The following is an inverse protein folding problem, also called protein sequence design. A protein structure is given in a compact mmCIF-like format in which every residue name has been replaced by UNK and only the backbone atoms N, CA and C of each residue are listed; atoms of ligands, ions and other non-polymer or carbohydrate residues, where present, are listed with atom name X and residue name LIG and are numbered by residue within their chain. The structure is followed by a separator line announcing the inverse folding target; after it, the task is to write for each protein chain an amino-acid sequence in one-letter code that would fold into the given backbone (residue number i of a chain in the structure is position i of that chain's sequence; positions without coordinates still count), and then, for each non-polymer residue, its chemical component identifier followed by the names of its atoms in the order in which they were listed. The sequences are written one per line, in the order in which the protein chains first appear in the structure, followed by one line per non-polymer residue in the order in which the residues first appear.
data_IF_153402335685
#
_entry.id   IF_153402335685
#
_cell.length_a   1.000
_cell.length_b   1.000
_cell.length_c   1.000
_cell.angle_alpha   90.00
_cell.angle_beta   90.00
_cell.angle_gamma   90.00
#
_symmetry.space_group_name_H-M   'P 1'
#
loop_
_entity.id
_entity.type
_entity.pdbx_description
1 polymer ?
#
# COMPACT_ATOMS: atom_id res chain seq x y z
N UNK A 1 5.48 -6.71 19.77
CA UNK A 1 6.36 -5.64 18.17
C UNK A 1 6.85 -6.49 17.09
N UNK A 2 7.20 -7.84 17.22
CA UNK A 2 7.48 -8.79 15.91
C UNK A 2 6.10 -8.29 15.15
N UNK A 3 4.90 -8.99 15.36
CA UNK A 3 3.73 -9.52 14.86
C UNK A 3 2.95 -8.04 14.23
N UNK A 4 3.11 -6.86 14.21
CA UNK A 4 3.08 -5.97 13.37
C UNK A 4 3.24 -5.55 12.66
N UNK A 5 4.72 -5.47 12.59
CA UNK A 5 5.61 -5.35 11.26
C UNK A 5 5.71 -6.51 9.93
N UNK A 6 5.95 -8.17 10.48
CA UNK A 6 5.29 -9.08 9.86
C UNK A 6 3.89 -8.78 8.93
N UNK A 7 2.62 -8.04 9.60
CA UNK A 7 1.55 -8.32 8.78
C UNK A 7 1.89 -7.12 7.47
N UNK A 8 2.02 -5.99 7.97
CA UNK A 8 2.44 -5.22 6.85
C UNK A 8 3.60 -5.06 5.69
N UNK A 9 4.78 -5.90 6.35
CA UNK A 9 5.34 -6.88 5.41
C UNK A 9 4.91 -7.54 4.59
N UNK A 10 3.90 -8.73 4.94
CA UNK A 10 3.42 -9.51 4.04
C UNK A 10 2.15 -9.12 3.00
N UNK A 11 1.89 -7.91 3.45
CA UNK A 11 0.62 -6.85 2.45
C UNK A 11 1.69 -6.31 1.75
N UNK A 12 2.69 -5.53 1.83
CA UNK A 12 3.81 -5.22 1.35
C UNK A 12 4.26 -6.41 -0.34
N UNK A 13 4.77 -7.36 0.26
CA UNK A 13 4.67 -8.35 -0.48
C UNK A 13 4.02 -8.81 -1.50
N UNK A 14 2.44 -8.98 -1.10
CA UNK A 14 1.67 -9.29 -2.14
C UNK A 14 1.29 -8.47 -2.89
N UNK A 15 1.34 -7.37 -2.03
CA UNK A 15 1.44 -6.48 -3.45
C UNK A 15 2.75 -6.24 -4.89
N UNK A 16 3.61 -6.60 -4.36
CA UNK A 16 4.95 -6.06 -5.53
C UNK A 16 5.34 -7.92 -6.22
N UNK A 17 4.28 -8.92 -5.43
CA UNK A 17 4.89 -10.29 -5.96
C UNK A 17 4.85 -10.31 -7.49
N UNK A 18 4.04 -9.76 -7.96
CA UNK A 18 3.68 -10.31 -9.63
C UNK A 18 4.69 -9.08 -10.59
N UNK A 19 4.77 -8.17 -9.93
CA UNK A 19 5.55 -7.47 -10.81
C UNK A 19 7.31 -6.98 -11.14
N UNK A 20 7.14 -7.09 -12.69
CA UNK A 20 8.57 -7.21 -13.11
C UNK A 20 9.16 -5.43 -12.74
N UNK A 21 8.28 -4.48 -12.82
CA UNK A 21 8.96 -3.46 -12.03
C UNK A 21 9.23 -3.30 -10.95
N UNK A 22 8.36 -3.61 -10.02
CA UNK A 22 8.71 -3.99 -8.44
C UNK A 22 9.68 -5.18 -7.96
N UNK A 23 10.38 -6.24 -8.92
CA UNK A 23 10.43 -7.40 -8.58
C UNK A 23 12.14 -7.29 -7.59
N UNK A 24 12.90 -5.96 -7.92
CA UNK A 24 13.86 -5.93 -6.76
C UNK A 24 13.23 -5.14 -5.87
N UNK A 25 12.47 -4.75 -5.42
CA UNK A 25 12.34 -4.16 -4.33
C UNK A 25 12.31 -4.73 -3.21
N UNK A 26 13.20 -3.69 -1.90
CA UNK A 26 13.72 -4.32 -1.01
C UNK A 26 12.29 -3.62 0.52
N UNK A 27 11.95 -4.93 1.73
CA UNK A 27 10.97 -4.41 2.05
C UNK A 27 11.98 -4.28 3.19
N UNK A 28 11.73 -3.01 4.42
CA UNK A 28 12.11 -3.10 5.41
C UNK A 28 11.25 -2.34 6.61
N UNK A 29 10.51 -3.06 7.21
CA UNK A 29 9.63 -2.80 8.60
C UNK A 29 8.56 -2.72 7.55
N UNK A 30 8.34 -1.65 7.95
CA UNK A 30 6.92 -1.39 6.99
C UNK A 30 7.02 -0.57 5.83
N UNK A 31 7.65 -0.52 4.95
CA UNK A 31 8.19 0.17 3.76
C UNK A 31 8.74 -0.88 3.16
N UNK A 32 8.15 -0.51 1.74
CA UNK A 32 8.74 -1.33 0.65
C UNK A 32 9.92 -0.25 -0.29
N UNK A 33 10.91 -0.80 -0.72
CA UNK A 33 11.30 0.70 -1.09
C UNK A 33 11.88 -0.01 -3.06
N UNK A 34 12.07 0.83 -3.72
CA UNK A 34 11.94 0.55 -5.56
C UNK A 34 13.25 1.06 -5.78
N UNK A 35 14.04 0.90 -7.08
CA UNK A 35 15.35 1.51 -6.96
C UNK A 35 14.78 1.92 -8.86
N UNK A 36 14.25 2.79 -9.01
CA UNK A 36 14.15 3.88 -10.53
C UNK A 36 15.02 4.03 -11.08
N UNK A 37 15.98 4.62 -10.30
CA UNK A 37 17.14 4.77 -11.30
C UNK A 37 18.49 4.93 -10.52
N UNK A 38 19.88 5.25 -10.46
CA UNK A 38 21.06 5.39 -9.58
C UNK A 38 20.49 6.72 -8.64
N UNK A 39 20.04 7.53 -9.01
CA UNK A 39 19.94 8.56 -7.68
C UNK A 39 18.39 8.08 -7.27
N UNK A 40 17.10 7.99 -8.19
CA UNK A 40 15.84 7.81 -7.59
C UNK A 40 15.41 5.97 -7.31
N UNK A 41 14.68 6.60 -6.05
CA UNK A 41 13.99 5.47 -5.32
C UNK A 41 12.64 6.15 -4.90
N UNK A 42 11.96 4.91 -5.19
CA UNK A 42 10.34 4.74 -4.89
C UNK A 42 10.17 4.54 -2.79
N UNK A 43 9.57 5.05 -2.40
CA UNK A 43 9.05 3.85 -1.11
C UNK A 43 7.60 4.22 -0.98
N UNK A 44 7.37 2.87 -0.63
CA UNK A 44 5.60 2.70 -0.54
C UNK A 44 5.24 2.00 0.82
N UNK A 45 4.34 2.57 1.32
CA UNK A 45 4.00 2.05 2.55
C UNK A 45 2.32 2.65 2.75
N UNK A 46 1.96 1.74 3.81
CA UNK A 46 0.98 1.70 4.12
C UNK A 46 0.52 2.95 4.78
N UNK A 47 -0.16 4.09 5.12
CA UNK A 47 -0.31 5.32 4.94
C UNK A 47 -2.25 5.12 6.01
N UNK A 48 -1.70 6.09 7.02
CA UNK A 48 -3.44 5.98 7.52
C UNK A 48 -3.89 7.95 7.69
N UNK A 49 -5.01 8.53 6.93
CA UNK A 49 -5.32 9.73 6.92
C UNK A 49 -5.71 10.34 7.86
N UNK A 50 -5.98 9.58 9.11
CA UNK A 50 -6.89 9.97 10.22
C UNK A 50 -6.16 9.58 11.63
N UNK A 51 -6.54 9.95 12.70
CA UNK A 51 -5.88 9.30 14.28
C UNK A 51 -6.23 8.34 14.27
N UNK A 52 -6.88 7.10 13.91
CA UNK A 52 -7.43 6.10 14.57
C UNK A 52 -6.93 4.58 14.20
N UNK A 53 -5.50 4.60 13.85
CA UNK A 53 -4.68 3.65 13.24
C UNK A 53 -5.20 3.16 12.04
N UNK A 54 -6.21 3.43 11.36
CA UNK A 54 -6.97 3.35 10.17
C UNK A 54 -6.44 3.50 9.18
N UNK A 55 -5.68 2.62 8.21
CA UNK A 55 -4.58 2.65 7.07
C UNK A 55 -5.73 2.24 6.06
N UNK A 56 -5.82 3.72 5.30
CA UNK A 56 -6.95 3.39 4.38
C UNK A 56 -5.88 3.91 2.78
N UNK A 57 -4.77 4.08 2.45
CA UNK A 57 -4.13 4.35 1.26
C UNK A 57 -2.88 3.93 1.50
N UNK A 58 -1.73 4.14 0.28
CA UNK A 58 -0.76 3.90 0.56
C UNK A 58 -0.04 4.82 0.00
N UNK A 59 0.93 5.80 0.19
CA UNK A 59 1.85 6.73 0.52
C UNK A 59 2.71 6.14 -0.68
N UNK A 60 2.73 6.74 -1.51
CA UNK A 60 4.50 6.59 -2.71
C UNK A 60 4.60 7.69 -2.26
N UNK A 61 5.94 7.61 -1.98
CA UNK A 61 7.09 8.84 -2.31
C UNK A 61 8.44 8.38 -3.06
N UNK A 62 8.67 9.49 -4.08
CA UNK A 62 9.61 9.62 -4.86
C UNK A 62 11.00 10.20 -4.42
N UNK A 63 11.90 9.47 -3.88
CA UNK A 63 13.14 10.37 -3.34
C UNK A 63 14.68 10.34 -4.14
N UNK A 64 15.09 10.70 -4.74
CA UNK A 64 16.22 11.67 -4.86
C UNK A 64 17.19 11.39 -3.82
N UNK A 65 18.99 11.13 -3.98
CA UNK A 65 19.46 11.00 -2.61
C UNK A 65 19.96 11.60 -2.29
N UNK A 66 20.62 12.60 -3.37
CA UNK A 66 20.76 14.21 -2.72
C UNK A 66 19.85 15.71 -3.07
N UNK A 67 18.61 15.24 -2.87
CA UNK A 67 17.25 16.03 -2.36
C UNK A 67 16.37 15.99 -1.53
N UNK A 68 16.29 14.45 -1.31
CA UNK A 68 14.99 14.19 -0.44
C UNK A 68 14.01 13.70 -1.35
N UNK A 69 12.79 13.82 -0.84
CA UNK A 69 11.47 13.34 -1.19
C UNK A 69 11.34 15.02 -2.37
N UNK A 70 11.06 14.73 -3.43
CA UNK A 70 10.80 15.11 -4.95
C UNK A 70 9.51 15.40 -5.20
N UNK A 71 8.82 14.42 -5.08
CA UNK A 71 7.20 13.64 -4.85
C UNK A 71 6.70 12.68 -4.13
N UNK A 72 5.01 12.81 -3.88
CA UNK A 72 4.52 11.53 -3.43
C UNK A 72 2.91 11.78 -3.87
N UNK A 73 2.35 10.42 -3.98
CA UNK A 73 1.17 10.31 -3.77
C UNK A 73 0.80 9.84 -2.88
N UNK A 74 -0.40 9.82 -2.84
CA UNK A 74 -1.10 9.01 -1.80
C UNK A 74 -2.74 7.89 -2.66
N UNK A 75 -2.49 6.76 -2.77
CA UNK A 75 -3.54 6.02 -3.38
C UNK A 75 -4.31 5.63 -2.76
N UNK A 76 -5.69 6.51 -2.27
CA UNK A 76 -6.70 6.34 -1.21
C UNK A 76 -7.59 5.16 -1.69
N UNK A 77 -7.53 3.98 -0.73
CA UNK A 77 -8.58 3.13 -1.01
C UNK A 77 -9.87 3.11 -1.45
N UNK A 78 -10.85 4.37 -0.83
CA UNK A 78 -11.68 4.86 -1.71
C UNK A 78 -12.06 5.53 -3.21
N UNK A 79 -10.99 5.93 -3.83
CA UNK A 79 -10.69 6.24 -4.24
C UNK A 79 -10.38 4.63 -6.13
N UNK A 80 -9.09 4.28 -5.40
CA UNK A 80 -8.75 2.81 -6.04
C UNK A 80 -9.70 1.88 -6.28
N UNK A 81 -10.81 1.35 -5.01
CA UNK A 81 -11.41 0.38 -5.17
C UNK A 81 -13.04 0.51 -4.86
N UNK A 82 -13.31 1.73 -4.35
CA UNK A 82 -14.47 2.06 -4.20
C UNK A 82 -15.34 0.85 -2.69
N UNK A 83 -16.42 1.09 -2.10
CA UNK A 83 -16.84 0.29 -1.19
C UNK A 83 -17.06 -0.95 -1.81
N UNK A 84 -16.46 -2.16 -1.19
CA UNK A 84 -16.65 -3.48 -1.69
C UNK A 84 -17.85 -4.42 -0.79
N UNK A 85 -18.68 -4.96 -1.66
CA UNK A 85 -19.89 -5.97 -0.80
C UNK A 85 -19.43 -6.41 -0.12
N UNK A 86 -20.08 -6.63 1.42
CA UNK A 86 -19.57 -7.98 2.27
C UNK A 86 -21.49 -8.59 2.59
N UNK A 87 -20.85 -9.53 3.46
CA UNK A 87 -21.86 -10.11 3.61
C UNK A 87 -22.79 -9.80 5.31
N UNK A 88 -21.91 -8.82 5.99
CA UNK A 88 -22.06 -7.67 7.30
C UNK A 88 -23.74 -6.85 7.25
N UNK A 89 -24.20 -7.45 8.25
CA UNK A 89 -25.75 -6.43 7.53
C UNK A 89 -25.16 -4.84 8.01
N UNK A 90 -23.98 -4.76 9.21
CA UNK A 90 -23.79 -3.26 9.21
C UNK A 90 -23.40 -2.58 8.35
N UNK A 91 -22.66 -2.88 7.19
CA UNK A 91 -21.99 -2.43 6.05
C UNK A 91 -23.26 -2.71 4.71
N UNK A 92 -24.43 -2.06 5.20
CA UNK A 92 -25.43 -2.31 3.32
C UNK A 92 -25.05 -2.48 2.49
N UNK A 93 -24.40 -0.82 2.17
CA UNK A 93 -23.26 -0.38 0.79
C UNK A 93 -22.23 -0.52 1.09
N UNK A 94 -21.56 -1.78 1.44
CA UNK A 94 -20.38 -2.07 1.56
C UNK A 94 -19.44 -1.55 2.36
N UNK A 95 -17.83 -1.84 2.41
CA UNK A 95 -16.86 -1.32 2.90
C UNK A 95 -16.07 -1.01 2.14
N UNK A 96 -15.33 0.62 2.42
CA UNK A 96 -14.00 0.52 1.80
C UNK A 96 -13.14 0.14 2.30
N UNK A 97 -12.03 -1.28 1.71
CA UNK A 97 -11.23 -1.92 2.37
C UNK A 97 -10.17 -0.80 2.88
N UNK A 98 -9.92 -1.04 4.58
CA UNK A 98 -8.92 -0.74 5.39
C UNK A 98 -8.57 -1.76 6.01
N UNK A 99 -6.89 -1.56 6.68
CA UNK A 99 -6.40 -1.88 7.84
C UNK A 99 -6.74 -1.32 9.01
N UNK A 100 -7.39 -2.01 10.08
CA UNK A 100 -7.09 -1.49 11.47
C UNK A 100 -6.83 -2.16 12.21
N UNK A 101 -6.06 -1.24 13.52
CA UNK A 101 -5.72 -2.29 15.00
C UNK A 101 -6.95 -2.94 15.47
N UNK A 102 -6.76 -4.57 15.11
CA UNK A 102 -7.85 -4.86 16.25
C UNK A 102 -7.35 -5.46 17.80
N UNK A 103 -7.85 -5.57 18.75
CA UNK A 103 -7.07 -6.24 19.94
C UNK A 103 -6.18 -7.20 19.64
N UNK A 104 -5.73 -7.98 18.37
CA UNK A 104 -4.87 -9.25 18.08
C UNK A 104 -4.07 -8.75 17.93
N UNK A 105 -3.91 -7.38 16.63
CA UNK A 105 -2.99 -6.71 16.18
C UNK A 105 -3.84 -6.13 14.76
N UNK A 106 -2.88 -5.56 14.05
CA UNK A 106 -3.41 -5.06 12.38
C UNK A 106 -4.06 -6.11 11.91
N UNK A 107 -5.37 -6.06 11.06
CA UNK A 107 -6.37 -6.92 10.28
C UNK A 107 -6.94 -5.55 8.86
N UNK A 108 -6.89 -6.57 7.82
CA UNK A 108 -7.72 -6.15 7.01
C UNK A 108 -9.07 -6.17 7.86
N UNK A 109 -10.15 -4.63 8.03
CA UNK A 109 -11.41 -4.84 8.37
C UNK A 109 -12.79 -4.92 7.64
N UNK A 110 -12.99 -6.21 8.12
CA UNK A 110 -14.17 -6.46 7.65
C UNK A 110 -14.44 -7.42 6.05
N UNK A 111 -13.03 -5.95 5.07
CA UNK A 111 -13.22 -6.95 3.92
C UNK A 111 -11.51 -7.42 3.55
N UNK A 112 -11.09 -8.39 3.21
CA UNK A 112 -9.28 -8.70 3.39
C UNK A 112 -9.35 -8.80 1.43
N UNK A 113 -8.59 -7.89 1.20
CA UNK A 113 -8.35 -7.91 -0.42
C UNK A 113 -7.84 -9.33 -1.00
N UNK A 114 -8.35 -9.37 -1.70
CA UNK A 114 -7.71 -10.60 -2.97
C UNK A 114 -6.88 -10.91 -3.85
N UNK A 115 -6.61 -11.25 -4.58
CA UNK A 115 -5.50 -11.37 -5.44
C UNK A 115 -5.81 -10.07 -6.33
N UNK A 116 -7.00 -9.65 -7.18
CA UNK A 116 -7.34 -9.02 -7.98
C UNK A 116 -7.38 -7.54 -7.45
N UNK A 117 -7.76 -7.47 -6.19
CA UNK A 117 -7.10 -6.32 -5.26
C UNK A 117 -6.19 -5.88 -5.14
N UNK A 118 -5.20 -6.55 -4.85
CA UNK A 118 -3.51 -6.59 -5.14
C UNK A 118 -3.19 -6.30 -6.27
N UNK A 119 -3.41 -7.00 -7.88
CA UNK A 119 -2.98 -6.16 -8.72
C UNK A 119 -3.61 -5.15 -9.28
N UNK A 120 -4.87 -4.34 -8.61
CA UNK A 120 -4.99 -2.73 -8.78
C UNK A 120 -4.20 -2.09 -8.43
N UNK A 121 -3.87 -2.69 -6.58
CA UNK A 121 -2.88 -1.53 -5.82
C UNK A 121 -1.63 -1.50 -6.73
N UNK A 122 -1.23 -2.73 -6.99
CA UNK A 122 0.50 -3.10 -8.10
C UNK A 122 0.37 -1.89 -9.48
N UNK A 123 -0.78 -2.65 -9.75
CA UNK A 123 -0.86 -1.06 -11.59
C UNK A 123 -0.81 0.20 -11.30
N UNK A 124 -1.86 0.95 -10.16
CA UNK A 124 -1.71 2.22 -10.02
C UNK A 124 -0.05 2.65 -9.17
N UNK A 125 0.54 1.74 -8.56
CA UNK A 125 1.94 1.87 -8.08
C UNK A 125 2.75 1.92 -9.28
N UNK A 126 2.68 1.01 -10.40
CA UNK A 126 3.52 1.19 -11.44
C UNK A 126 3.13 2.38 -12.55
N UNK A 127 1.93 2.44 -12.55
CA UNK A 127 1.65 3.78 -13.41
C UNK A 127 1.94 5.45 -13.01
N UNK A 128 2.20 5.58 -11.41
CA UNK A 128 2.74 6.14 -10.95
C UNK A 128 4.64 6.36 -10.76
N UNK A 129 4.88 5.00 -10.94
CA UNK A 129 6.48 5.16 -10.86
C UNK A 129 6.87 5.09 -12.62
N UNK A 130 6.30 4.77 -13.56
CA UNK A 130 6.67 4.85 -14.57
C UNK A 130 6.68 6.49 -15.37
N UNK A 131 6.01 7.42 -14.31
CA UNK A 131 6.43 8.91 -15.21
C UNK A 131 7.71 9.34 -14.60
N UNK A 132 8.53 8.11 -13.63
CA UNK A 132 9.85 8.67 -13.38
C UNK A 132 11.03 7.74 -13.93
N UNK A 133 10.64 6.86 -14.52
CA UNK A 133 11.50 5.76 -15.25
C UNK A 133 11.36 6.14 -16.80
N UNK A 134 12.64 6.67 -17.23
CA UNK A 134 12.86 7.50 -18.35
C UNK A 134 14.20 6.13 -18.54
#
# INVERSE_FOLDING_TARGET
MEKTQEFFESELCKIIKNSSMLKDATIVGRACFVRLSKDIKAKIRFYELSTHEKFDSLKVEIINKNEGIVDHILLRFGDVFGPKPVRNPNFKDGVVPHIWAGTNGYNWYVYALRDADYAILCKNIEDYLSVYIN
#
